data_IF_911968298317
#
_entry.id   IF_911968298317
#
_cell.length_a   1.000
_cell.length_b   1.000
_cell.length_c   1.000
_cell.angle_alpha   90.00
_cell.angle_beta   90.00
_cell.angle_gamma   90.00
#
_symmetry.space_group_name_H-M   'P 1'
#
loop_
_entity.id
_entity.type
_entity.pdbx_description
1 polymer ?
#
# COMPACT_ATOMS: atom_id res chain seq x y z
N UNK A 1 17.50 -27.91 30.90
CA UNK A 1 16.58 -28.73 29.01
C UNK A 1 14.97 -28.22 29.40
N UNK A 2 14.41 -28.37 30.33
CA UNK A 2 13.08 -27.78 30.93
C UNK A 2 12.64 -26.63 30.36
N UNK A 3 13.53 -26.09 30.94
CA UNK A 3 13.11 -24.63 31.15
C UNK A 3 13.23 -23.89 29.47
N UNK A 4 14.07 -24.59 28.50
CA UNK A 4 14.65 -23.70 27.28
C UNK A 4 13.02 -24.43 26.72
N UNK A 5 12.97 -25.00 26.62
CA UNK A 5 11.44 -25.90 25.90
C UNK A 5 10.29 -24.90 25.97
N UNK A 6 9.75 -24.98 27.82
CA UNK A 6 8.94 -23.79 27.64
C UNK A 6 9.35 -22.32 27.37
N UNK A 7 10.63 -21.75 27.41
CA UNK A 7 10.72 -20.81 26.70
C UNK A 7 10.51 -20.46 25.66
N UNK A 8 11.36 -21.78 24.39
CA UNK A 8 11.34 -21.80 22.95
C UNK A 8 9.62 -22.01 22.62
N UNK A 9 8.77 -22.29 23.34
CA UNK A 9 7.56 -22.10 22.91
C UNK A 9 6.45 -20.88 23.08
N UNK A 10 7.12 -20.52 24.53
CA UNK A 10 6.40 -18.85 24.82
C UNK A 10 7.36 -17.75 23.21
N UNK A 11 7.91 -17.93 22.67
CA UNK A 11 8.56 -16.97 21.62
C UNK A 11 8.02 -17.36 20.26
N UNK A 12 7.73 -18.62 19.93
CA UNK A 12 6.87 -18.93 19.15
C UNK A 12 5.27 -18.54 19.35
N UNK A 13 4.72 -19.11 20.15
CA UNK A 13 3.31 -18.80 20.16
C UNK A 13 3.13 -17.22 20.18
N UNK A 14 4.05 -16.22 20.93
CA UNK A 14 3.98 -15.07 20.71
C UNK A 14 4.07 -14.33 19.18
N UNK A 15 4.78 -14.91 18.29
CA UNK A 15 5.29 -14.57 17.14
C UNK A 15 4.24 -15.22 16.07
N UNK A 16 3.64 -16.09 16.46
CA UNK A 16 2.46 -16.71 15.77
C UNK A 16 1.38 -15.95 15.90
N UNK A 17 0.98 -15.67 17.67
CA UNK A 17 -0.09 -14.97 17.54
C UNK A 17 -0.13 -13.26 16.84
N UNK A 18 1.24 -12.82 16.94
CA UNK A 18 1.51 -11.43 16.24
C UNK A 18 0.89 -11.28 14.46
N UNK A 19 1.74 -12.45 14.34
CA UNK A 19 1.32 -13.05 12.44
C UNK A 19 -0.33 -13.10 12.39
N UNK A 20 -1.08 -14.26 13.13
CA UNK A 20 -2.33 -14.57 12.78
C UNK A 20 -3.68 -13.09 13.22
N UNK A 21 -2.68 -12.22 14.26
CA UNK A 21 -3.86 -11.21 14.30
C UNK A 21 -3.27 -9.75 13.27
N UNK A 22 -2.64 -9.94 12.75
CA UNK A 22 -2.17 -9.22 11.67
C UNK A 22 -3.48 -8.88 10.77
N UNK A 23 -4.14 -7.80 10.74
CA UNK A 23 -5.11 -7.70 9.94
C UNK A 23 -4.65 -7.95 8.33
N UNK A 24 -5.99 -8.44 7.68
CA UNK A 24 -5.58 -9.11 6.07
C UNK A 24 -5.05 -7.72 5.50
N UNK A 25 -4.10 -7.89 4.85
CA UNK A 25 -4.08 -7.28 3.65
C UNK A 25 -4.84 -7.50 2.68
N UNK A 26 -6.03 -6.37 3.22
CA UNK A 26 -7.04 -5.80 2.22
C UNK A 26 -6.34 -4.49 1.43
N UNK A 27 -5.68 -4.87 0.05
CA UNK A 27 -4.62 -4.25 -0.74
C UNK A 27 -6.28 -4.02 -1.15
N UNK A 28 -5.85 -2.69 -0.61
CA UNK A 28 -7.20 -1.45 -0.93
C UNK A 28 -6.90 -1.23 -2.69
N UNK A 29 -6.89 -1.74 -3.36
CA UNK A 29 -6.18 -1.60 -4.71
C UNK A 29 -7.42 -1.96 -5.96
N UNK A 30 -7.17 -0.80 -7.03
CA UNK A 30 -8.37 -0.56 -7.63
C UNK A 30 -7.02 -0.79 -8.70
N UNK A 31 -7.30 -1.84 -10.35
CA UNK A 31 -6.76 -2.11 -11.36
C UNK A 31 -7.75 -1.73 -12.26
N UNK A 32 -7.02 -1.17 -13.54
CA UNK A 32 -7.57 -1.10 -14.85
C UNK A 32 -8.51 1.12 -14.87
N UNK A 33 -7.93 0.88 -16.06
CA UNK A 33 -8.82 2.46 -16.48
C UNK A 33 -7.78 3.52 -16.47
N UNK A 34 -7.30 4.21 -15.88
CA UNK A 34 -6.22 5.39 -15.95
C UNK A 34 -4.85 4.79 -15.48
N UNK A 35 -5.04 4.36 -14.38
CA UNK A 35 -3.66 3.38 -13.85
C UNK A 35 -3.99 2.26 -13.82
N UNK A 36 -2.24 1.79 -13.98
CA UNK A 36 -1.92 0.39 -13.82
C UNK A 36 -2.18 -0.52 -12.55
N UNK A 37 -2.32 0.15 -11.71
CA UNK A 37 -2.40 0.12 -9.97
C UNK A 37 -2.48 0.80 -8.82
N UNK A 38 -3.71 0.91 -8.30
CA UNK A 38 -3.18 2.31 -7.25
C UNK A 38 -3.92 1.55 -5.94
N UNK A 39 -3.19 1.45 -5.43
CA UNK A 39 -3.46 0.81 -4.04
C UNK A 39 -3.28 1.49 -2.52
N UNK A 40 -3.69 1.16 -1.80
CA UNK A 40 -3.57 1.71 -0.36
C UNK A 40 -3.04 1.42 0.46
N UNK A 41 -2.19 1.80 1.64
CA UNK A 41 -1.48 0.94 2.76
C UNK A 41 -2.47 1.29 3.95
N UNK A 42 -1.88 0.73 4.61
CA UNK A 42 -2.61 0.71 6.16
C UNK A 42 -2.99 2.07 6.19
N UNK A 43 -3.90 2.24 7.61
CA UNK A 43 -4.49 3.62 7.81
C UNK A 43 -4.18 3.67 9.27
N UNK A 44 -2.79 4.43 9.83
CA UNK A 44 -2.24 4.92 10.38
C UNK A 44 -3.08 5.36 11.70
N UNK A 45 -2.97 5.20 13.47
CA UNK A 45 -3.95 6.05 14.20
C UNK A 45 -4.04 7.55 14.48
N UNK A 46 -3.29 8.44 13.10
CA UNK A 46 -3.59 9.63 12.84
C UNK A 46 -4.47 10.13 11.87
N UNK A 47 -5.08 8.53 11.10
CA UNK A 47 -6.13 8.54 10.37
C UNK A 47 -5.42 8.98 9.13
N UNK A 48 -3.77 8.83 8.98
CA UNK A 48 -3.42 9.21 7.44
C UNK A 48 -3.00 7.50 6.96
N UNK A 49 -2.36 7.04 5.48
CA UNK A 49 -2.58 6.18 4.71
C UNK A 49 -2.02 6.68 3.38
N UNK A 50 -0.59 5.78 2.97
CA UNK A 50 -0.01 5.77 2.20
C UNK A 50 -0.71 5.25 0.56
N UNK A 51 -0.86 5.73 -0.21
CA UNK A 51 -1.07 6.15 -1.98
C UNK A 51 -0.36 5.40 -2.72
N UNK A 52 -0.15 4.27 -3.71
CA UNK A 52 0.42 4.36 -4.15
C UNK A 52 0.00 3.94 -5.41
N UNK A 53 0.15 4.46 -6.70
CA UNK A 53 -0.63 5.02 -8.00
C UNK A 53 0.84 4.35 -9.00
N UNK A 54 0.54 3.46 -9.87
CA UNK A 54 0.97 3.26 -10.68
C UNK A 54 0.84 3.45 -12.38
N UNK A 55 0.78 4.27 -13.13
CA UNK A 55 0.52 4.77 -14.15
C UNK A 55 1.76 4.20 -15.68
N UNK A 56 1.45 4.89 -16.89
CA UNK A 56 2.08 4.74 -17.66
C UNK A 56 2.68 6.37 -18.16
N UNK A 57 4.42 6.44 -18.48
CA UNK A 57 4.68 7.31 -18.95
C UNK A 57 5.32 7.51 -19.80
N UNK A 58 4.91 8.02 -20.90
CA UNK A 58 5.10 8.20 -22.13
C UNK A 58 6.88 8.50 -22.69
N UNK A 59 7.68 7.84 -22.76
CA UNK A 59 9.32 8.18 -22.96
C UNK A 59 9.45 8.40 -24.79
N UNK A 60 9.91 9.19 -24.89
CA UNK A 60 10.63 9.18 -26.66
C UNK A 60 11.60 8.79 -27.15
N UNK A 61 11.97 8.07 -28.32
CA UNK A 61 12.63 7.28 -28.48
C UNK A 61 13.10 7.62 -30.07
N UNK A 62 14.14 8.44 -30.24
CA UNK A 62 14.45 9.05 -31.74
C UNK A 62 12.81 9.34 -32.23
N UNK A 63 12.42 8.67 -33.59
CA UNK A 63 11.52 8.90 -34.13
C UNK A 63 9.73 8.47 -34.02
N UNK A 64 10.29 7.48 -32.29
CA UNK A 64 8.73 7.04 -31.89
C UNK A 64 8.93 7.00 -30.37
N UNK A 65 7.89 6.54 -29.68
CA UNK A 65 7.78 6.69 -28.32
C UNK A 65 7.51 5.20 -27.87
N UNK A 66 7.76 4.72 -26.39
CA UNK A 66 7.19 3.55 -25.59
C UNK A 66 6.70 4.06 -23.98
N UNK A 67 6.14 3.28 -23.54
CA UNK A 67 5.47 3.59 -22.34
C UNK A 67 6.03 2.45 -21.59
N UNK A 68 6.50 3.16 -20.17
CA UNK A 68 7.09 2.89 -19.52
C UNK A 68 5.92 2.36 -17.72
N UNK A 69 6.09 1.75 -17.22
CA UNK A 69 5.30 1.94 -16.05
C UNK A 69 5.95 2.76 -15.06
N UNK A 70 5.83 3.59 -14.62
CA UNK A 70 5.84 4.66 -13.12
C UNK A 70 4.99 4.09 -12.16
N UNK A 71 5.75 4.49 -10.95
CA UNK A 71 4.76 4.32 -9.60
C UNK A 71 5.48 5.26 -8.74
N UNK A 72 4.48 5.82 -8.01
CA UNK A 72 4.62 6.98 -7.16
C UNK A 72 3.59 6.61 -6.10
N UNK A 73 4.01 6.87 -4.79
CA UNK A 73 3.29 6.71 -3.58
C UNK A 73 3.38 8.04 -2.74
N UNK A 74 2.28 8.79 -2.26
CA UNK A 74 2.27 9.74 -1.43
C UNK A 74 1.44 9.57 -0.32
N UNK A 75 1.34 10.60 0.98
CA UNK A 75 0.92 10.00 2.06
C UNK A 75 -1.03 10.92 2.09
N UNK A 76 -1.84 10.10 2.20
CA UNK A 76 -2.98 10.42 2.43
C UNK A 76 -3.35 10.53 3.66
N UNK A 77 -5.00 11.54 3.87
CA UNK A 77 -5.30 11.85 5.65
C UNK A 77 -5.80 13.06 5.55
N UNK A 78 -6.78 13.05 6.84
CA UNK A 78 -7.24 14.62 6.85
C UNK A 78 -6.22 15.99 6.80
N UNK A 79 -6.51 16.59 6.21
CA UNK A 79 -5.63 18.13 5.76
C UNK A 79 -4.62 17.61 4.89
N UNK A 80 -4.55 16.34 3.98
CA UNK A 80 -3.10 16.22 2.96
C UNK A 80 -4.11 16.26 1.51
N UNK A 81 -3.52 16.86 0.61
CA UNK A 81 -4.20 16.71 -0.43
C UNK A 81 -3.17 16.46 -1.48
N UNK A 82 -2.86 15.13 -2.09
CA UNK A 82 -2.26 14.69 -2.74
C UNK A 82 -2.67 16.04 -3.80
N UNK A 83 -1.97 16.45 -4.26
CA UNK A 83 -1.84 17.40 -5.41
C UNK A 83 -2.52 17.20 -7.03
N UNK A 84 -2.38 15.96 -7.33
CA UNK A 84 -2.64 14.97 -8.25
C UNK A 84 -3.87 14.23 -8.27
N UNK A 85 -5.24 14.28 -9.07
CA UNK A 85 -5.98 13.62 -9.36
C UNK A 85 -5.78 12.13 -9.27
N UNK A 86 -4.73 11.58 -10.35
CA UNK A 86 -4.59 10.09 -9.83
C UNK A 86 -4.22 9.43 -8.64
N UNK A 87 -4.49 10.12 -7.40
CA UNK A 87 -3.66 10.12 -6.51
C UNK A 87 -5.12 10.90 -5.38
N UNK A 88 -6.03 11.60 -5.96
CA UNK A 88 -6.85 12.29 -4.76
C UNK A 88 -8.36 11.73 -4.98
N UNK A 89 -8.43 10.73 -6.17
CA UNK A 89 -9.96 9.96 -6.01
C UNK A 89 -9.44 8.50 -6.29
N UNK A 90 -10.76 7.78 -5.78
CA UNK A 90 -11.56 8.60 -4.46
C UNK A 90 -10.82 8.86 -3.15
N UNK A 91 -11.27 10.20 -2.76
CA UNK A 91 -10.50 10.96 -1.49
C UNK A 91 -10.32 9.71 -0.48
N UNK A 92 -11.74 8.93 0.07
CA UNK A 92 -11.19 8.04 1.00
C UNK A 92 -10.15 6.57 0.90
N UNK A 93 -9.93 5.97 1.99
CA UNK A 93 -9.06 4.82 1.57
C UNK A 93 -9.90 3.69 0.80
N UNK A 94 -9.64 3.22 0.41
CA UNK A 94 -9.96 1.76 -1.04
C UNK A 94 -10.92 1.24 -0.20
N UNK A 95 -10.73 0.58 0.92
CA UNK A 95 -11.20 -0.40 1.45
C UNK A 95 -12.40 0.20 2.26
N UNK A 96 -12.33 1.12 2.75
CA UNK A 96 -14.03 2.36 3.04
C UNK A 96 -15.07 1.84 2.69
#
# INVERSE_FOLDING_TARGET
MRYGIVGGMAVILTAGGLIASAPPASAGCLYGGPYLSKCDGPVQPDGTWQRCVAVTRLVPNGASSYLVPDKRCDLMGPGQNAGDFPFADPPTHIDD
#
